data_IF_291895190747
#
_entry.id   IF_291895190747
#
_cell.length_a   1.000
_cell.length_b   1.000
_cell.length_c   1.000
_cell.angle_alpha   90.00
_cell.angle_beta   90.00
_cell.angle_gamma   90.00
#
_symmetry.space_group_name_H-M   'P 1'
#
loop_
_entity.id
_entity.type
_entity.pdbx_description
1 polymer ?
#
# COMPACT_ATOMS: atom_id res chain seq x y z
N UNK A 1 13.78 12.15 25.79
CA UNK A 1 13.82 10.86 24.98
C UNK A 1 14.01 9.67 25.39
N UNK A 2 13.29 8.80 25.16
CA UNK A 2 13.17 7.12 25.64
C UNK A 2 13.14 6.06 24.98
N UNK A 3 14.01 4.69 25.01
CA UNK A 3 13.58 3.72 24.16
C UNK A 3 12.34 2.92 24.81
N UNK A 4 11.26 2.63 23.86
CA UNK A 4 10.13 1.90 24.89
C UNK A 4 10.23 0.33 23.83
N UNK A 5 10.16 -0.86 24.54
CA UNK A 5 9.87 -1.76 23.92
C UNK A 5 8.35 -2.33 23.67
N UNK A 6 8.17 -3.21 23.13
CA UNK A 6 6.47 -3.15 22.48
C UNK A 6 6.34 -4.67 21.79
N UNK A 7 5.82 -5.33 22.57
CA UNK A 7 6.40 -6.72 22.20
C UNK A 7 4.68 -6.93 21.49
N UNK A 8 4.74 -7.49 20.35
CA UNK A 8 3.15 -7.86 19.44
C UNK A 8 2.90 -9.33 20.37
N UNK A 9 2.06 -9.66 20.65
CA UNK A 9 1.19 -10.87 21.32
C UNK A 9 0.99 -11.71 20.53
N UNK A 10 0.92 -11.38 18.98
CA UNK A 10 0.01 -12.20 18.27
C UNK A 10 1.97 -12.88 17.59
N UNK A 11 2.92 -12.50 17.78
CA UNK A 11 3.96 -12.94 17.09
C UNK A 11 4.82 -13.50 18.16
N UNK A 12 4.82 -12.51 19.05
CA UNK A 12 5.61 -12.83 20.67
C UNK A 12 7.21 -11.94 20.03
N UNK A 13 7.07 -10.75 19.04
CA UNK A 13 8.37 -10.32 18.52
C UNK A 13 8.23 -8.92 19.35
N UNK A 14 9.27 -8.46 19.64
CA UNK A 14 9.52 -7.29 20.93
C UNK A 14 10.42 -6.24 19.99
N UNK A 15 9.83 -5.60 19.90
CA UNK A 15 9.77 -4.12 18.65
C UNK A 15 10.52 -3.38 20.03
N UNK A 16 11.36 -2.35 19.51
CA UNK A 16 12.41 -0.88 20.03
C UNK A 16 11.86 -0.11 19.47
N UNK A 17 11.05 1.19 20.39
CA UNK A 17 10.87 2.49 19.32
C UNK A 17 11.50 3.25 20.06
N UNK A 18 12.28 4.70 19.62
CA UNK A 18 12.64 5.72 19.89
C UNK A 18 11.43 6.51 20.17
N UNK A 19 11.23 6.84 21.26
CA UNK A 19 9.74 8.18 21.82
C UNK A 19 10.64 9.49 22.44
N UNK A 20 10.01 10.21 21.06
CA UNK A 20 9.57 11.79 21.32
C UNK A 20 8.30 12.20 22.05
N UNK A 21 8.37 12.53 22.95
CA UNK A 21 7.42 13.43 23.39
C UNK A 21 6.87 14.92 23.43
N UNK A 22 5.99 15.24 22.80
CA UNK A 22 5.74 17.14 22.06
C UNK A 22 3.97 17.31 22.66
N UNK A 23 4.08 18.38 23.03
CA UNK A 23 2.74 18.90 23.28
C UNK A 23 2.29 19.54 21.93
N UNK A 24 1.09 19.37 21.80
CA UNK A 24 0.01 19.07 20.61
C UNK A 24 -0.67 20.92 20.94
N UNK A 25 -0.53 21.42 20.30
CA UNK A 25 -1.24 23.03 20.29
C UNK A 25 -2.06 22.94 19.96
N UNK A 26 -2.70 22.32 19.04
CA UNK A 26 -3.81 22.42 18.39
C UNK A 26 -5.09 21.68 19.45
N UNK A 27 -4.46 20.42 19.68
CA UNK A 27 -5.25 19.52 20.96
C UNK A 27 -5.20 19.50 22.08
N UNK A 28 -4.20 20.13 22.47
CA UNK A 28 -3.98 20.76 23.95
C UNK A 28 -3.87 19.95 24.50
N UNK A 29 -2.83 18.42 24.19
CA UNK A 29 -2.62 17.38 25.16
C UNK A 29 -1.24 17.17 24.79
N UNK A 30 -0.65 16.23 25.32
CA UNK A 30 0.51 15.62 25.39
C UNK A 30 0.55 14.25 24.44
N UNK A 31 1.65 14.31 23.50
CA UNK A 31 1.29 13.43 22.49
C UNK A 31 2.92 12.90 22.30
N UNK A 32 2.82 11.76 21.74
CA UNK A 32 4.12 11.40 21.65
C UNK A 32 4.31 10.72 19.91
N UNK A 33 5.67 10.75 19.57
CA UNK A 33 6.09 10.29 18.35
C UNK A 33 6.96 9.28 18.37
N UNK A 34 6.70 8.11 17.75
CA UNK A 34 7.46 6.43 17.77
C UNK A 34 8.41 6.71 16.80
N UNK A 35 9.61 6.34 16.36
CA UNK A 35 10.31 5.81 15.61
C UNK A 35 10.70 4.95 15.23
N UNK A 36 10.29 3.29 14.55
CA UNK A 36 11.26 2.12 14.67
C UNK A 36 12.55 2.02 14.76
N UNK A 37 13.44 1.65 15.87
CA UNK A 37 14.96 1.45 16.03
C UNK A 37 15.20 -0.32 15.16
N UNK A 38 13.72 -1.04 15.49
CA UNK A 38 14.40 -2.58 15.48
C UNK A 38 13.88 -3.49 15.92
N UNK A 39 13.89 -4.59 15.83
CA UNK A 39 13.71 -6.21 16.79
C UNK A 39 14.41 -6.20 17.52
N UNK A 40 14.06 -6.33 18.53
CA UNK A 40 14.89 -7.14 19.83
C UNK A 40 14.90 -8.38 19.70
N UNK A 41 16.51 -8.79 19.64
CA UNK A 41 16.77 -9.93 19.93
C UNK A 41 16.30 -11.02 21.47
N UNK A 42 15.38 -11.67 21.59
CA UNK A 42 15.49 -12.69 23.18
C UNK A 42 16.77 -12.92 23.53
N UNK A 43 17.93 -12.99 23.01
CA UNK A 43 19.08 -13.76 23.79
C UNK A 43 19.73 -12.99 24.12
N UNK A 44 20.06 -12.18 23.03
CA UNK A 44 21.52 -11.26 22.77
C UNK A 44 20.73 -9.87 24.00
N UNK A 45 19.54 -9.54 23.49
CA UNK A 45 18.65 -7.55 24.06
C UNK A 45 19.48 -6.68 23.11
N UNK A 46 19.85 -7.78 22.17
CA UNK A 46 20.53 -6.20 20.32
C UNK A 46 18.96 -5.77 19.75
N UNK A 47 19.33 -4.83 19.48
CA UNK A 47 18.40 -4.04 18.44
C UNK A 47 18.94 -4.39 17.57
N UNK A 48 18.58 -5.29 16.75
CA UNK A 48 18.88 -5.26 15.36
C UNK A 48 17.85 -4.19 14.39
N UNK A 49 18.25 -3.88 13.67
CA UNK A 49 17.91 -2.80 13.03
C UNK A 49 17.13 -3.57 11.86
N UNK A 50 15.69 -3.26 11.80
CA UNK A 50 15.05 -4.26 10.24
C UNK A 50 15.13 -3.02 9.14
N UNK A 51 15.49 -3.84 8.32
CA UNK A 51 15.80 -3.28 6.64
C UNK A 51 14.96 -2.16 6.25
N UNK A 52 15.44 -1.28 5.95
CA UNK A 52 14.88 0.15 5.79
C UNK A 52 13.64 0.14 4.79
N UNK A 53 12.63 0.03 5.26
CA UNK A 53 11.52 0.39 3.97
C UNK A 53 11.62 1.48 2.74
N UNK A 54 12.45 0.92 1.87
CA UNK A 54 12.57 1.40 0.86
C UNK A 54 10.84 1.82 0.44
N UNK A 55 10.34 2.78 0.57
CA UNK A 55 9.05 3.37 -0.21
C UNK A 55 9.44 3.43 -1.64
N UNK A 56 9.38 2.88 -2.05
CA UNK A 56 9.40 3.15 -3.79
C UNK A 56 9.21 5.14 -4.03
N UNK A 57 10.11 5.78 -4.34
CA UNK A 57 10.03 7.13 -3.99
C UNK A 57 9.10 7.50 -4.95
N UNK A 58 8.17 8.07 -4.84
CA UNK A 58 7.29 8.79 -6.15
C UNK A 58 8.20 9.23 -7.25
N UNK A 59 9.25 9.56 -6.73
CA UNK A 59 10.69 10.01 -8.13
C UNK A 59 11.08 8.43 -8.55
N UNK A 60 10.49 7.97 -9.11
CA UNK A 60 10.63 7.43 -10.13
C UNK A 60 10.85 8.36 -11.48
N UNK A 61 12.07 8.26 -11.95
CA UNK A 61 12.48 9.36 -12.95
C UNK A 61 11.53 9.26 -13.73
N UNK A 62 11.69 10.09 -14.94
CA UNK A 62 10.76 10.50 -16.02
C UNK A 62 10.83 9.13 -17.37
N UNK A 63 10.95 8.31 -16.56
CA UNK A 63 10.77 7.22 -17.47
C UNK A 63 9.35 6.81 -18.35
N UNK A 64 9.08 7.09 -19.17
CA UNK A 64 8.09 6.67 -19.97
C UNK A 64 7.40 5.19 -19.45
N UNK A 65 6.22 5.45 -18.56
CA UNK A 65 5.83 4.02 -18.22
C UNK A 65 5.15 3.60 -19.35
N UNK A 66 5.09 2.29 -19.77
CA UNK A 66 5.34 1.33 -20.69
C UNK A 66 3.76 1.87 -21.51
N UNK A 67 3.35 2.31 -22.42
CA UNK A 67 2.05 2.68 -22.66
C UNK A 67 1.07 1.50 -22.16
N UNK A 68 0.09 1.55 -21.27
CA UNK A 68 -0.60 0.51 -20.65
C UNK A 68 -1.70 0.06 -22.25
N UNK A 69 -2.71 -1.01 -22.02
CA UNK A 69 -3.23 -1.32 -23.03
C UNK A 69 -3.99 -0.24 -23.14
N UNK A 70 -4.59 -0.26 -24.58
CA UNK A 70 -5.08 0.52 -25.26
C UNK A 70 -6.23 0.79 -24.62
N UNK A 71 -7.26 1.55 -24.57
CA UNK A 71 -8.47 2.12 -23.79
C UNK A 71 -9.46 1.31 -24.79
N UNK A 72 -10.15 0.71 -24.29
CA UNK A 72 -11.67 -0.23 -25.08
C UNK A 72 -12.19 1.73 -25.20
N UNK A 73 -12.38 2.09 -26.28
CA UNK A 73 -13.12 3.25 -26.59
C UNK A 73 -14.64 2.82 -26.72
N UNK A 74 -15.11 2.15 -26.99
CA UNK A 74 -16.01 1.77 -27.86
C UNK A 74 -16.75 0.22 -27.50
N UNK A 75 -17.78 -0.32 -27.00
CA UNK A 75 -18.24 -1.21 -26.90
C UNK A 75 -19.12 -2.35 -27.39
N UNK A 76 -19.36 -2.93 -28.72
CA UNK A 76 -20.92 -3.03 -29.42
C UNK A 76 -20.76 -4.68 -28.63
N UNK A 77 -22.54 -5.19 -28.22
CA UNK A 77 -23.14 -6.43 -28.17
C UNK A 77 -23.55 -6.49 -28.91
N UNK A 78 -22.37 -7.28 -29.71
CA UNK A 78 -23.45 -8.35 -30.97
C UNK A 78 -23.62 -9.51 -30.57
N UNK A 79 -25.59 -9.49 -30.86
CA UNK A 79 -25.93 -10.70 -30.70
C UNK A 79 -25.84 -11.55 -32.33
N UNK A 80 -25.06 -12.56 -32.20
CA UNK A 80 -25.27 -14.06 -33.28
C UNK A 80 -25.96 -14.72 -33.78
N UNK A 81 -26.87 -14.68 -33.30
CA UNK A 81 -27.86 -15.60 -33.29
C UNK A 81 -28.72 -15.63 -33.77
N UNK A 82 -30.21 -16.63 -33.18
CA UNK A 82 -31.71 -17.04 -34.23
C UNK A 82 -32.07 -15.24 -34.48
N UNK A 83 -31.99 -14.47 -33.65
CA UNK A 83 -32.19 -12.82 -33.60
C UNK A 83 -31.86 -11.78 -35.15
N UNK A 84 -30.32 -12.41 -34.71
CA UNK A 84 -29.28 -11.68 -36.01
C UNK A 84 -30.18 -12.57 -37.40
N UNK A 85 -30.36 -13.64 -37.54
CA UNK A 85 -30.94 -14.01 -38.91
C UNK A 85 -31.92 -13.64 -39.26
N UNK A 86 -33.38 -13.68 -38.65
CA UNK A 86 -34.17 -13.03 -38.84
C UNK A 86 -33.61 -11.28 -39.61
N UNK A 87 -33.30 -10.87 -38.83
CA UNK A 87 -32.78 -9.70 -39.06
C UNK A 87 -32.07 -9.36 -40.51
N UNK A 88 -31.22 -9.96 -40.72
CA UNK A 88 -30.66 -10.16 -42.45
C UNK A 88 -31.78 -10.48 -43.39
N UNK A 89 -32.30 -11.49 -42.47
CA UNK A 89 -33.49 -11.78 -43.79
C UNK A 89 -34.65 -10.44 -44.05
N UNK A 90 -35.05 -10.12 -42.78
CA UNK A 90 -35.82 -8.85 -43.16
C UNK A 90 -35.28 -7.95 -44.06
N UNK A 91 -34.09 -7.80 -43.80
CA UNK A 91 -32.86 -6.42 -45.02
C UNK A 91 -32.99 -6.72 -46.14
N UNK A 92 -33.26 -8.57 -46.57
CA UNK A 92 -32.96 -8.77 -48.04
C UNK A 92 -34.66 -8.92 -48.51
N UNK A 93 -35.34 -8.02 -47.80
CA UNK A 93 -36.90 -8.44 -48.71
C UNK A 93 -37.12 -7.27 -48.95
#
# INVERSE_FOLDING_TARGET
MGIIYQTNKKTGITYAYQNESYWDKEKKQSRAKRKLLGKVDPVTGDIISTRSYKKKDHKAELVPAKPGPVAITKYQRCFFGATYLFDQIGKAL
#
